data_IF_148814898420
#
_entry.id   IF_148814898420
#
_cell.length_a   1.000
_cell.length_b   1.000
_cell.length_c   1.000
_cell.angle_alpha   90.00
_cell.angle_beta   90.00
_cell.angle_gamma   90.00
#
_symmetry.space_group_name_H-M   'P 1'
#
loop_
_entity.id
_entity.type
_entity.pdbx_description
1 polymer ?
#
# COMPACT_ATOMS: atom_id res chain seq x y z
N UNK A 1 14.39 2.67 -12.74
CA UNK A 1 15.90 3.73 -12.90
C UNK A 1 16.08 4.85 -13.54
N UNK A 2 16.06 4.53 -14.85
CA UNK A 2 15.81 6.09 -15.75
C UNK A 2 14.82 7.43 -14.96
N UNK A 3 13.39 6.42 -14.98
CA UNK A 3 12.93 7.74 -13.74
C UNK A 3 13.32 8.17 -12.40
N UNK A 4 14.29 7.77 -11.94
CA UNK A 4 14.69 8.49 -10.80
C UNK A 4 15.74 9.35 -10.47
N UNK A 5 16.58 8.85 -11.47
CA UNK A 5 18.23 9.96 -12.25
C UNK A 5 17.23 10.75 -12.83
N UNK A 6 16.12 11.06 -13.74
CA UNK A 6 15.35 12.79 -14.04
C UNK A 6 15.22 12.85 -13.50
N UNK A 7 15.11 12.95 -11.82
CA UNK A 7 14.16 14.06 -11.20
C UNK A 7 15.15 15.31 -10.37
N UNK A 8 14.51 15.92 -10.70
CA UNK A 8 14.81 17.70 -10.84
C UNK A 8 14.88 18.35 -8.99
N UNK A 9 15.73 18.17 -8.51
CA UNK A 9 15.49 18.67 -6.30
C UNK A 9 16.69 19.56 -6.78
N UNK A 10 16.19 20.22 -5.68
CA UNK A 10 17.29 21.35 -4.77
C UNK A 10 17.99 20.84 -4.10
N UNK A 11 17.97 19.94 -3.37
CA UNK A 11 18.68 18.83 -2.29
C UNK A 11 19.26 17.69 -2.80
N UNK A 12 19.93 17.28 -2.47
CA UNK A 12 20.71 15.76 -2.73
C UNK A 12 20.09 14.89 -2.61
N UNK A 13 19.48 13.90 -3.02
CA UNK A 13 19.14 12.18 -2.88
C UNK A 13 19.63 11.09 -3.80
N UNK A 14 19.77 9.94 -2.97
CA UNK A 14 20.10 8.73 -3.44
C UNK A 14 19.01 8.13 -3.51
N UNK A 15 19.34 6.87 -4.21
CA UNK A 15 18.24 5.73 -4.74
C UNK A 15 19.10 4.52 -4.26
N UNK A 16 18.28 3.93 -3.13
CA UNK A 16 18.49 2.76 -2.40
C UNK A 16 18.20 1.43 -3.60
N UNK A 17 18.66 0.51 -3.77
CA UNK A 17 18.05 -0.66 -4.23
C UNK A 17 18.33 -1.54 -3.85
N UNK A 18 17.93 -2.51 -3.06
CA UNK A 18 17.63 -3.32 -1.93
C UNK A 18 17.69 -4.68 -2.73
N UNK A 19 18.21 -5.51 -3.52
CA UNK A 19 17.80 -6.48 -4.24
C UNK A 19 18.15 -7.51 -3.21
N UNK A 20 16.89 -8.46 -3.19
CA UNK A 20 16.63 -9.41 -2.60
C UNK A 20 17.30 -10.64 -2.88
N UNK A 21 17.83 -10.89 -3.17
CA UNK A 21 19.02 -12.16 -3.89
C UNK A 21 18.05 -12.29 -5.08
N UNK A 22 17.95 -11.70 -5.83
CA UNK A 22 17.09 -11.70 -7.44
C UNK A 22 18.45 -13.26 -7.93
N UNK A 23 17.62 -13.91 -8.64
CA UNK A 23 18.29 -14.56 -9.59
C UNK A 23 18.39 -14.22 -11.18
N UNK A 24 17.29 -13.69 -11.54
CA UNK A 24 17.54 -12.67 -13.07
C UNK A 24 19.08 -11.48 -12.95
N UNK A 25 18.83 -11.32 -13.67
CA UNK A 25 19.72 -9.88 -14.40
C UNK A 25 19.57 -8.82 -13.66
N UNK A 26 18.75 -8.99 -12.47
CA UNK A 26 18.34 -7.72 -11.89
C UNK A 26 20.24 -6.89 -10.97
N UNK A 27 20.12 -8.07 -10.64
CA UNK A 27 22.22 -7.30 -9.80
C UNK A 27 22.55 -6.88 -10.90
N UNK A 28 22.99 -7.19 -12.03
CA UNK A 28 24.05 -7.24 -13.05
C UNK A 28 23.61 -5.35 -13.39
N UNK A 29 22.36 -5.12 -13.89
CA UNK A 29 21.58 -3.80 -14.26
C UNK A 29 21.65 -3.06 -13.28
N UNK A 30 21.44 -3.60 -12.04
CA UNK A 30 21.87 -2.40 -10.97
C UNK A 30 23.42 -1.78 -10.51
N UNK A 31 24.15 -2.92 -10.66
CA UNK A 31 25.58 -2.02 -10.71
C UNK A 31 25.73 -1.69 -11.65
N UNK A 32 25.26 -1.84 -13.16
CA UNK A 32 25.79 -0.85 -14.13
C UNK A 32 25.09 0.56 -14.05
N UNK A 33 23.63 0.93 -13.19
CA UNK A 33 23.60 1.93 -13.13
C UNK A 33 24.12 2.27 -11.96
N UNK A 34 24.57 1.90 -10.62
CA UNK A 34 25.31 2.78 -9.63
C UNK A 34 27.05 2.68 -10.11
N UNK A 35 27.14 2.23 -11.39
CA UNK A 35 28.73 2.66 -11.95
C UNK A 35 29.09 3.73 -12.63
N UNK A 36 27.23 4.34 -13.32
CA UNK A 36 27.07 5.01 -14.68
C UNK A 36 26.35 6.16 -13.74
N UNK A 37 26.50 6.29 -12.28
CA UNK A 37 24.93 6.72 -11.75
C UNK A 37 25.80 7.51 -10.25
N UNK A 38 26.86 6.77 -9.57
CA UNK A 38 27.46 6.64 -8.23
C UNK A 38 26.76 7.38 -7.43
N UNK A 39 27.00 9.07 -7.69
CA UNK A 39 26.20 9.48 -6.50
C UNK A 39 24.75 9.45 -6.11
N UNK A 40 24.27 8.78 -7.38
CA UNK A 40 22.88 8.86 -7.57
C UNK A 40 21.84 7.07 -6.80
N UNK A 41 22.68 5.98 -7.33
CA UNK A 41 22.44 5.09 -7.25
C UNK A 41 23.59 4.40 -6.48
N UNK A 42 22.67 3.61 -5.20
CA UNK A 42 23.35 2.89 -4.41
C UNK A 42 22.69 1.30 -4.38
N UNK A 43 23.53 0.18 -4.78
CA UNK A 43 22.72 -1.52 -4.38
C UNK A 43 23.23 -1.87 -3.32
N UNK A 44 22.24 -2.79 -2.64
CA UNK A 44 22.42 -3.04 -1.68
C UNK A 44 22.06 -4.97 -2.08
N UNK A 45 22.82 -5.62 -1.94
CA UNK A 45 22.59 -6.99 -2.37
C UNK A 45 22.49 -7.79 -1.76
N UNK A 46 21.67 -8.74 -1.11
CA UNK A 46 21.63 -9.30 0.17
C UNK A 46 21.87 -10.68 0.00
N UNK A 47 22.53 -11.20 0.78
CA UNK A 47 23.00 -12.62 -0.01
C UNK A 47 21.81 -14.12 0.36
N UNK A 48 20.79 -13.48 1.03
CA UNK A 48 19.62 -14.44 1.00
C UNK A 48 18.05 -13.86 0.63
N UNK A 49 17.15 -14.55 0.05
CA UNK A 49 15.70 -13.92 0.20
C UNK A 49 15.40 -13.68 1.34
N UNK A 50 15.10 -12.54 2.02
CA UNK A 50 14.34 -12.54 3.52
C UNK A 50 12.77 -12.30 3.22
N UNK A 51 12.95 -11.95 2.01
CA UNK A 51 10.56 -12.03 1.31
C UNK A 51 10.64 -13.40 1.67
N UNK A 52 11.25 -14.10 0.50
CA UNK A 52 10.84 -15.72 0.87
C UNK A 52 10.70 -16.43 2.59
N UNK A 53 11.58 -16.02 3.28
CA UNK A 53 11.36 -16.70 4.63
C UNK A 53 10.89 -15.79 5.53
N UNK A 54 9.70 -14.67 5.06
CA UNK A 54 8.80 -13.88 6.32
C UNK A 54 10.19 -12.93 6.54
N UNK A 55 10.77 -12.67 6.25
CA UNK A 55 11.94 -12.01 7.15
C UNK A 55 12.04 -10.69 6.49
N UNK A 56 10.92 -9.99 5.67
CA UNK A 56 11.69 -8.95 4.57
C UNK A 56 11.47 -7.90 6.14
N UNK A 57 11.15 -7.48 7.50
CA UNK A 57 11.40 -6.58 8.09
C UNK A 57 13.03 -6.43 8.41
N UNK A 58 13.74 -7.07 8.60
CA UNK A 58 14.85 -7.35 8.47
C UNK A 58 15.96 -6.45 7.16
N UNK A 59 14.77 -6.23 6.36
CA UNK A 59 15.51 -5.14 5.52
C UNK A 59 15.88 -4.13 5.66
N UNK A 60 15.15 -3.64 6.71
CA UNK A 60 15.26 -2.16 7.22
C UNK A 60 16.69 -2.24 8.02
N UNK A 61 17.72 -3.41 8.39
CA UNK A 61 18.99 -3.27 8.74
C UNK A 61 20.11 -2.53 8.15
N UNK A 62 19.43 -2.92 6.82
CA UNK A 62 20.26 -2.39 5.68
C UNK A 62 19.83 -0.46 5.13
N UNK A 63 18.72 -0.42 5.59
CA UNK A 63 17.82 0.82 4.98
C UNK A 63 18.20 2.12 6.26
N UNK A 64 17.69 1.41 7.08
CA UNK A 64 18.48 2.51 8.68
C UNK A 64 19.27 3.57 8.82
N UNK A 65 20.49 2.95 8.20
CA UNK A 65 21.75 3.33 8.41
C UNK A 65 21.38 4.87 7.40
N UNK A 66 21.06 4.91 6.59
CA UNK A 66 20.18 6.32 5.49
C UNK A 66 19.66 6.93 6.03
N UNK A 67 18.66 5.74 6.56
CA UNK A 67 17.24 6.85 7.35
C UNK A 67 17.80 7.39 8.34
N UNK A 68 18.80 7.77 9.12
CA UNK A 68 19.49 8.24 10.07
C UNK A 68 20.12 9.49 9.22
N UNK A 69 20.82 9.97 8.27
CA UNK A 69 21.06 10.57 7.65
C UNK A 69 20.20 11.37 6.81
N UNK A 70 18.94 11.21 6.28
CA UNK A 70 18.40 11.41 5.34
C UNK A 70 17.24 11.91 6.64
N UNK A 71 16.67 13.22 5.75
CA UNK A 71 15.43 13.80 6.39
C UNK A 71 14.21 13.20 5.89
N UNK A 72 13.71 12.50 4.92
CA UNK A 72 12.67 12.16 4.40
C UNK A 72 13.11 10.92 3.24
N UNK A 73 11.83 9.96 2.83
CA UNK A 73 12.22 8.68 2.74
C UNK A 73 11.02 8.81 1.54
N UNK A 74 11.51 7.91 0.04
CA UNK A 74 10.09 8.06 -1.08
C UNK A 74 10.16 6.14 -1.13
N UNK A 75 9.45 5.94 -1.68
CA UNK A 75 9.23 4.34 -1.74
C UNK A 75 8.77 4.60 -3.40
N UNK A 76 9.30 3.24 -3.78
CA UNK A 76 9.00 3.07 -5.34
C UNK A 76 9.39 1.42 -5.44
N UNK A 77 8.18 0.99 -5.57
CA UNK A 77 8.79 -0.82 -6.03
C UNK A 77 9.31 -1.05 -7.38
N UNK A 78 9.95 -2.36 -7.87
CA UNK A 78 10.69 -2.49 -8.45
C UNK A 78 10.23 -2.34 -9.91
N UNK A 79 9.28 -2.48 -9.85
CA UNK A 79 8.64 -2.92 -11.49
C UNK A 79 7.01 -1.40 -11.27
N UNK A 80 7.29 -0.61 -10.28
CA UNK A 80 7.03 0.48 -10.58
C UNK A 80 7.80 1.83 -11.14
N UNK A 81 7.43 3.10 -11.60
CA UNK A 81 8.39 3.92 -12.35
C UNK A 81 7.19 5.49 -11.58
N UNK A 82 8.25 6.35 -11.29
CA UNK A 82 7.82 7.76 -12.36
C UNK A 82 7.63 8.49 -13.04
N UNK A 83 6.76 9.45 -13.12
CA UNK A 83 6.43 9.52 -14.55
C UNK A 83 6.35 11.79 -14.48
N UNK A 84 6.44 11.96 -13.49
CA UNK A 84 7.07 13.56 -13.59
C UNK A 84 8.61 13.46 -12.51
N UNK A 85 9.04 14.06 -13.86
CA UNK A 85 10.82 14.37 -13.30
C UNK A 85 11.05 15.53 -11.85
N UNK A 86 9.91 16.00 -11.54
CA UNK A 86 9.50 17.16 -10.20
C UNK A 86 9.22 16.27 -9.06
N UNK A 87 8.79 15.24 -8.75
CA UNK A 87 8.04 14.59 -8.25
C UNK A 87 8.60 14.94 -6.78
N UNK A 88 9.95 14.79 -6.52
CA UNK A 88 10.54 14.95 -5.33
C UNK A 88 10.61 16.49 -4.59
N UNK A 89 10.80 17.18 -5.76
CA UNK A 89 10.59 18.79 -5.56
C UNK A 89 9.55 19.01 -4.60
N UNK A 90 8.18 18.23 -5.41
CA UNK A 90 6.96 18.95 -5.10
C UNK A 90 6.64 18.32 -3.86
N UNK A 91 6.91 17.48 -3.15
CA UNK A 91 6.50 16.24 -2.33
C UNK A 91 7.59 17.14 -1.11
N UNK A 92 8.81 17.46 -1.24
CA UNK A 92 9.29 17.67 -0.19
C UNK A 92 9.42 19.07 0.23
N UNK A 93 8.65 20.20 -0.79
CA UNK A 93 8.00 21.24 -0.89
C UNK A 93 6.92 21.60 -0.09
N UNK A 94 6.18 20.53 -0.18
CA UNK A 94 4.62 20.46 0.53
C UNK A 94 4.81 20.10 1.84
N UNK A 95 6.21 19.10 1.93
CA UNK A 95 6.51 18.82 3.07
C UNK A 95 6.98 19.62 4.20
N UNK A 96 8.12 20.55 3.70
CA UNK A 96 8.66 21.55 4.63
C UNK A 96 7.60 22.59 4.60
N UNK A 97 6.62 22.68 4.03
CA UNK A 97 5.32 24.11 3.98
C UNK A 97 4.36 23.40 5.45
N UNK A 98 4.55 21.74 5.22
CA UNK A 98 3.77 21.79 6.56
C UNK A 98 3.81 20.94 7.86
N UNK A 99 4.49 21.28 8.83
CA UNK A 99 6.03 20.98 9.39
C UNK A 99 4.72 19.93 10.41
N UNK A 100 3.77 19.62 10.56
CA UNK A 100 2.74 18.65 11.60
C UNK A 100 2.31 17.32 10.68
N UNK A 101 2.34 18.13 9.10
CA UNK A 101 2.30 16.45 8.15
C UNK A 101 3.89 15.64 8.34
N UNK A 102 3.58 14.60 8.14
CA UNK A 102 4.76 13.28 8.00
C UNK A 102 4.78 12.95 7.06
N UNK A 103 3.59 12.89 6.14
CA UNK A 103 3.59 12.04 4.66
C UNK A 103 2.70 12.69 3.67
N UNK A 104 3.02 12.76 2.53
CA UNK A 104 2.51 13.14 0.94
C UNK A 104 2.09 12.04 0.25
N UNK A 105 1.91 12.22 -0.68
CA UNK A 105 1.16 11.26 -1.69
C UNK A 105 0.68 12.05 -2.54
N UNK A 106 0.19 11.13 -3.65
CA UNK A 106 -0.22 11.91 -5.15
C UNK A 106 -0.79 11.00 -5.94
N UNK A 107 -1.07 11.35 -7.09
CA UNK A 107 -1.88 10.58 -7.82
C UNK A 107 -1.15 9.55 -8.30
N UNK A 108 -1.56 8.39 -9.07
CA UNK A 108 -1.34 7.63 -9.99
C UNK A 108 -1.96 6.73 -10.99
N UNK A 109 -0.81 6.33 -12.35
CA UNK A 109 -2.17 5.79 -13.11
C UNK A 109 -2.01 4.45 -12.68
N UNK A 110 -2.69 3.17 -12.87
CA UNK A 110 -2.49 1.83 -13.24
C UNK A 110 -2.23 1.50 -14.25
N UNK A 111 -1.36 0.53 -14.61
CA UNK A 111 -0.93 0.10 -15.72
C UNK A 111 -1.23 -1.30 -15.27
N UNK A 112 -1.35 -2.38 -16.77
CA UNK A 112 -1.48 -3.74 -16.69
C UNK A 112 -1.32 -4.28 -18.47
N UNK A 113 -0.13 -4.52 -17.75
CA UNK A 113 0.62 -5.19 -19.80
C UNK A 113 0.56 -4.17 -20.71
N UNK A 114 1.38 -3.05 -20.34
CA UNK A 114 1.76 -1.69 -20.70
C UNK A 114 0.71 -1.05 -21.15
N UNK A 115 -0.75 -1.78 -20.68
CA UNK A 115 -1.78 -0.30 -21.17
C UNK A 115 -2.48 0.13 -19.56
N UNK A 116 -3.02 1.66 -19.55
CA UNK A 116 -3.55 2.17 -18.79
C UNK A 116 -4.62 1.56 -18.25
N UNK A 117 -4.86 1.27 -16.98
CA UNK A 117 -6.24 0.84 -16.76
C UNK A 117 -7.39 0.98 -15.47
N UNK A 118 -6.55 2.30 -15.09
CA UNK A 118 -7.22 3.42 -14.35
C UNK A 118 -6.27 4.18 -13.23
N UNK A 119 -6.77 4.93 -12.60
CA UNK A 119 -5.55 5.41 -11.43
C UNK A 119 -6.26 5.29 -10.07
N UNK A 120 -5.38 5.67 -8.77
CA UNK A 120 -5.70 5.67 -7.49
C UNK A 120 -5.45 7.50 -7.18
N UNK A 121 -6.41 7.88 -6.91
CA UNK A 121 -6.96 9.51 -7.33
C UNK A 121 -8.19 9.93 -6.13
N UNK A 122 -7.59 9.20 -4.45
CA UNK A 122 -8.29 9.65 -3.95
C UNK A 122 -9.17 11.04 -3.71
N UNK A 123 -8.47 12.17 -4.37
CA UNK A 123 -8.94 13.60 -3.92
C UNK A 123 -8.81 13.89 -5.53
N UNK A 124 -9.86 15.01 -6.05
CA UNK A 124 -9.59 16.07 -7.57
C UNK A 124 -9.05 17.11 -6.94
N UNK A 125 -8.57 17.45 -6.15
CA UNK A 125 -7.89 18.32 -5.41
C UNK A 125 -6.92 18.17 -4.48
N UNK A 126 -5.55 19.29 -4.60
CA UNK A 126 -4.61 19.23 -3.38
C UNK A 126 -5.26 19.51 -2.18
N UNK A 127 -5.21 18.40 -0.97
CA UNK A 127 -5.46 18.50 0.13
C UNK A 127 -4.99 17.29 1.47
N UNK A 128 -5.45 18.15 2.60
CA UNK A 128 -4.84 16.92 3.55
C UNK A 128 -5.85 15.84 3.48
N UNK A 129 -5.33 14.86 3.30
CA UNK A 129 -6.57 13.71 3.63
C UNK A 129 -6.53 13.51 5.10
N UNK A 130 -7.65 13.04 6.02
CA UNK A 130 -7.59 12.92 6.91
C UNK A 130 -7.37 11.57 7.22
N UNK A 131 -7.13 11.11 8.81
CA UNK A 131 -6.81 9.96 9.54
C UNK A 131 -7.86 8.85 9.21
N UNK A 132 -9.26 9.45 9.07
CA UNK A 132 -10.42 8.40 9.07
C UNK A 132 -10.70 8.33 7.49
N UNK A 133 -10.57 8.79 6.60
CA UNK A 133 -10.36 8.68 5.26
C UNK A 133 -9.16 7.80 4.93
N UNK A 134 -8.35 8.10 5.36
CA UNK A 134 -7.27 6.85 5.59
C UNK A 134 -7.85 5.34 5.78
N UNK A 135 -7.74 5.14 6.87
CA UNK A 135 -8.19 4.17 7.89
C UNK A 135 -9.29 3.56 6.40
N UNK A 136 -10.45 4.20 6.27
CA UNK A 136 -11.78 4.29 5.63
C UNK A 136 -11.29 3.34 4.29
N UNK A 137 -10.55 4.24 3.36
CA UNK A 137 -9.98 3.82 2.14
C UNK A 137 -9.26 3.01 1.82
N UNK A 138 -8.47 2.12 3.16
CA UNK A 138 -7.65 0.64 2.98
C UNK A 138 -6.36 0.17 1.72
N UNK A 139 -5.95 -0.27 1.99
CA UNK A 139 -4.54 -0.55 1.45
C UNK A 139 -4.66 0.12 -0.25
N UNK A 140 -5.74 0.15 -0.64
CA UNK A 140 -5.42 0.82 -2.05
C UNK A 140 -5.75 2.33 -2.36
N UNK A 141 -5.99 2.80 -1.42
CA UNK A 141 -6.14 4.53 -1.15
C UNK A 141 -5.20 5.50 -1.57
N UNK A 142 -4.30 5.08 -1.41
CA UNK A 142 -2.87 5.54 -1.91
C UNK A 142 -1.83 4.28 -2.39
N UNK A 143 -1.42 4.72 -3.83
CA UNK A 143 -0.21 3.64 -4.32
C UNK A 143 0.90 4.28 -3.20
N UNK A 144 1.42 2.75 -3.39
CA UNK A 144 2.75 2.95 -2.26
C UNK A 144 4.03 3.43 -2.67
N UNK A 145 4.10 3.95 -4.60
CA UNK A 145 4.66 4.39 -5.11
C UNK A 145 4.51 5.68 -4.88
N UNK A 146 3.56 5.93 -4.51
CA UNK A 146 3.56 8.09 -4.20
C UNK A 146 4.09 8.24 -2.77
N UNK A 147 4.15 7.05 -2.06
CA UNK A 147 4.18 7.76 -0.86
C UNK A 147 6.01 8.39 -0.50
N UNK A 148 6.39 9.86 0.32
CA UNK A 148 7.00 10.04 0.52
C UNK A 148 7.15 10.83 1.74
N UNK A 149 7.29 10.61 2.66
CA UNK A 149 7.52 10.71 4.43
C UNK A 149 8.71 11.16 5.10
N UNK A 150 8.62 12.00 6.45
CA UNK A 150 9.53 12.26 7.16
C UNK A 150 10.23 11.10 7.79
N UNK A 151 11.83 10.37 7.59
CA UNK A 151 12.77 9.58 8.22
C UNK A 151 11.87 9.49 9.73
N UNK A 152 11.84 10.61 10.74
CA UNK A 152 11.45 10.03 12.07
C UNK A 152 10.26 9.87 12.23
N UNK A 153 9.49 9.37 10.91
CA UNK A 153 8.36 8.28 11.04
C UNK A 153 8.13 6.99 11.75
N UNK A 154 9.55 6.66 10.83
CA UNK A 154 10.37 5.41 11.20
C UNK A 154 10.81 5.24 12.78
N UNK A 155 11.20 5.90 13.50
CA UNK A 155 11.67 6.30 14.61
C UNK A 155 10.58 6.10 15.93
N UNK A 156 9.57 6.88 15.26
CA UNK A 156 8.03 6.19 16.60
C UNK A 156 7.25 5.95 15.73
N UNK A 157 7.68 4.32 15.22
CA UNK A 157 6.67 3.81 15.02
C UNK A 157 5.10 2.90 16.17
N UNK A 158 4.41 2.81 15.70
CA UNK A 158 3.24 2.18 16.49
C UNK A 158 3.40 0.88 16.62
N UNK A 159 2.59 0.08 17.63
CA UNK A 159 2.97 -1.21 17.74
C UNK A 159 2.00 -1.89 15.79
N UNK A 160 0.67 -1.48 15.93
CA UNK A 160 -0.16 -1.69 14.77
C UNK A 160 0.78 -2.08 13.27
N UNK A 161 1.77 -1.03 13.21
CA UNK A 161 2.87 -0.79 12.24
C UNK A 161 4.11 -1.98 12.34
N UNK A 162 4.48 -1.83 13.69
CA UNK A 162 5.48 -2.63 13.91
C UNK A 162 5.46 -4.32 13.26
N UNK A 163 4.02 -4.54 13.96
CA UNK A 163 3.61 -5.93 13.87
C UNK A 163 3.04 -6.34 12.49
N UNK A 164 2.78 -5.47 11.93
CA UNK A 164 2.40 -5.94 10.44
C UNK A 164 2.86 -4.29 9.70
N UNK A 165 3.88 -5.00 9.17
CA UNK A 165 4.58 -3.82 7.68
C UNK A 165 3.69 -3.23 6.49
N UNK A 166 2.52 -3.55 6.38
CA UNK A 166 1.52 -3.90 5.44
C UNK A 166 1.05 -1.66 4.85
N UNK A 167 1.26 -1.75 3.47
CA UNK A 167 1.18 -0.18 3.04
C UNK A 167 -0.28 0.52 3.66
N UNK A 168 -0.75 -0.54 3.85
CA UNK A 168 -2.29 -0.16 4.72
C UNK A 168 -1.61 0.88 5.71
N UNK A 169 -0.95 0.20 6.54
CA UNK A 169 -0.60 0.61 8.01
C UNK A 169 0.48 1.63 8.06
N UNK A 170 1.24 1.66 7.22
CA UNK A 170 2.42 2.75 6.32
C UNK A 170 1.28 3.84 6.37
N UNK A 171 0.81 3.87 5.48
CA UNK A 171 -0.83 5.16 5.60
C UNK A 171 -1.20 5.62 6.73
N UNK A 172 -1.55 5.07 7.39
CA UNK A 172 -1.94 5.19 8.62
C UNK A 172 -1.10 5.52 9.84
N UNK A 173 0.06 5.37 9.78
CA UNK A 173 1.05 5.75 10.79
C UNK A 173 1.57 6.88 10.10
N UNK A 174 1.83 7.50 8.70
CA UNK A 174 1.96 8.74 8.09
C UNK A 174 0.74 9.57 8.58
N UNK A 175 -0.63 9.54 8.34
CA UNK A 175 -1.49 10.15 8.65
C UNK A 175 -1.63 10.60 10.77
N UNK A 176 -1.16 9.62 11.20
CA UNK A 176 -1.66 10.35 12.63
C UNK A 176 -1.24 11.51 13.12
N UNK A 177 -0.39 12.39 12.63
CA UNK A 177 -0.12 13.88 13.62
C UNK A 177 -1.02 14.64 12.84
N UNK A 178 -1.32 14.70 11.46
CA UNK A 178 -1.89 15.86 10.75
C UNK A 178 -2.10 15.59 9.37
N UNK A 179 -2.68 13.77 9.06
CA UNK A 179 -3.73 13.58 7.97
C UNK A 179 -1.96 13.36 6.88
N UNK A 180 -2.50 13.36 5.72
CA UNK A 180 -1.69 13.01 5.02
C UNK A 180 -1.91 14.60 3.95
N UNK A 181 -0.71 14.97 3.19
CA UNK A 181 -1.04 15.63 2.58
C UNK A 181 -0.47 15.16 0.67
N UNK A 182 -1.82 15.01 0.09
CA UNK A 182 -2.24 14.81 -1.00
C UNK A 182 -2.42 15.95 -2.47
N UNK A 183 -1.05 15.71 -3.47
CA UNK A 183 -1.09 16.56 -4.12
C UNK A 183 -1.77 15.61 -5.47
N UNK A 184 -2.52 16.39 -5.89
CA UNK A 184 -3.93 15.78 -7.06
C UNK A 184 -3.07 15.87 -8.10
N UNK A 185 -2.00 15.49 -8.58
CA UNK A 185 -1.18 15.83 -9.91
C UNK A 185 -0.68 13.91 -9.78
N UNK A 186 -0.65 13.77 -10.90
CA UNK A 186 -0.12 12.05 -11.46
C UNK A 186 1.17 12.35 -11.61
N UNK A 187 2.07 11.62 -10.65
CA UNK A 187 3.68 11.94 -10.94
C UNK A 187 3.81 10.48 -10.71
N UNK A 188 3.30 9.28 -11.01
CA UNK A 188 3.45 8.31 -11.13
C UNK A 188 2.82 6.89 -11.25
N UNK A 189 3.49 6.10 -12.17
CA UNK A 189 2.90 5.09 -13.02
C UNK A 189 2.76 3.37 -12.16
N UNK A 190 1.74 2.59 -11.20
CA UNK A 190 1.83 1.82 -10.44
C UNK A 190 1.43 0.52 -11.34
N UNK A 191 2.13 -0.17 -11.37
CA UNK A 191 2.04 -1.89 -12.27
C UNK A 191 0.95 -2.62 -11.69
N UNK A 192 -0.12 -3.23 -11.86
CA UNK A 192 -0.94 -4.08 -11.54
C UNK A 192 -0.73 -5.35 -12.23
N UNK A 193 -0.95 -6.49 -11.42
CA UNK A 193 -1.19 -7.82 -12.52
C UNK A 193 0.23 -8.73 -13.14
N UNK A 194 0.76 -7.48 -13.00
CA UNK A 194 2.40 -8.30 -12.99
C UNK A 194 2.69 -9.58 -13.35
N UNK A 195 2.92 -10.17 -14.08
CA UNK A 195 3.31 -11.64 -13.66
C UNK A 195 4.17 -11.88 -12.38
N UNK A 196 3.73 -12.73 -10.90
CA UNK A 196 4.99 -12.82 -9.93
C UNK A 196 4.55 -11.49 -8.96
N UNK A 197 3.85 -10.46 -8.87
CA UNK A 197 3.51 -9.66 -8.37
C UNK A 197 2.76 -10.06 -7.30
N UNK A 198 2.52 -9.15 -6.24
CA UNK A 198 1.56 -9.39 -5.15
C UNK A 198 -0.38 -9.43 -5.45
N UNK A 199 -0.57 -8.36 -6.82
CA UNK A 199 -1.78 -8.42 -7.09
C UNK A 199 -2.06 -9.92 -7.95
N UNK A 200 -1.07 -10.51 -8.45
CA UNK A 200 -1.06 -11.84 -9.26
C UNK A 200 -1.41 -12.90 -8.34
N UNK A 201 -0.66 -12.92 -7.12
CA UNK A 201 -0.23 -13.99 -6.63
C UNK A 201 -1.04 -13.93 -5.63
N UNK A 202 -1.86 -12.95 -4.66
CA UNK A 202 -3.26 -12.73 -3.61
C UNK A 202 -4.41 -12.80 -3.74
N UNK A 203 -4.77 -11.87 -5.07
CA UNK A 203 -5.73 -11.04 -5.59
C UNK A 203 -6.64 -12.75 -6.13
N UNK A 204 -5.66 -13.29 -6.84
CA UNK A 204 -5.91 -14.62 -7.35
C UNK A 204 -6.34 -15.88 -6.90
N UNK A 205 -6.00 -15.47 -5.13
CA UNK A 205 -5.44 -17.06 -4.05
C UNK A 205 -6.88 -16.93 -2.98
N UNK A 206 -7.79 -17.20 -2.90
CA UNK A 206 -8.84 -16.87 -2.25
C UNK A 206 -8.78 -17.48 -0.56
N UNK A 207 -6.99 -18.28 -0.16
CA UNK A 207 -6.91 -18.22 0.92
C UNK A 207 -5.77 -17.62 1.31
N UNK A 208 -5.14 -16.73 0.58
CA UNK A 208 -4.16 -16.02 0.75
C UNK A 208 -4.76 -14.23 0.75
N UNK A 209 -5.85 -14.19 0.56
CA UNK A 209 -6.38 -13.22 0.35
C UNK A 209 -7.22 -12.98 1.85
N UNK A 210 -8.08 -14.37 2.53
CA UNK A 210 -8.65 -14.79 3.56
C UNK A 210 -7.78 -14.28 4.68
N UNK A 211 -6.14 -15.03 4.43
CA UNK A 211 -5.29 -14.73 5.86
C UNK A 211 -4.76 -13.25 5.87
N UNK A 212 -4.96 -12.26 4.79
CA UNK A 212 -4.60 -11.29 4.48
C UNK A 212 -5.31 -10.35 5.19
N UNK A 213 -6.76 -10.22 4.78
CA UNK A 213 -7.78 -9.90 5.61
C UNK A 213 -7.87 -10.04 7.32
N UNK A 214 -7.75 -11.51 7.39
CA UNK A 214 -7.65 -11.80 9.14
C UNK A 214 -6.82 -10.65 9.69
N UNK A 215 -5.04 -10.51 9.29
CA UNK A 215 -4.64 -9.99 9.69
C UNK A 215 -4.93 -8.64 9.79
N UNK A 216 -5.05 -7.83 8.36
CA UNK A 216 -5.67 -6.60 8.27
C UNK A 216 -6.94 -5.99 9.70
N UNK A 217 -7.84 -7.45 9.69
CA UNK A 217 -8.48 -6.85 10.90
C UNK A 217 -8.04 -6.95 12.26
N UNK A 218 -7.30 -7.89 12.37
CA UNK A 218 -6.41 -7.98 13.77
C UNK A 218 -5.94 -6.65 14.10
N UNK A 219 -4.93 -6.00 13.42
CA UNK A 219 -4.36 -5.08 13.06
C UNK A 219 -5.03 -3.83 13.49
N UNK A 220 -6.18 -3.30 13.02
CA UNK A 220 -6.78 -2.45 13.45
C UNK A 220 -7.48 -2.42 14.47
N UNK A 221 -7.39 -3.40 15.38
CA UNK A 221 -7.53 -3.70 16.79
C UNK A 221 -7.10 -3.07 17.48
N UNK A 222 -6.14 -3.75 16.86
CA UNK A 222 -4.51 -3.25 17.98
C UNK A 222 -4.39 -1.32 17.78
N UNK A 223 -4.71 -0.94 16.42
CA UNK A 223 -4.98 0.45 16.28
C UNK A 223 -5.81 1.05 17.12
N UNK A 224 -6.77 0.44 17.04
CA UNK A 224 -8.30 1.09 17.65
C UNK A 224 -7.96 1.39 19.63
N UNK A 225 -7.12 0.76 20.48
CA UNK A 225 -6.46 0.67 21.07
C UNK A 225 -5.45 1.31 21.38
N UNK A 226 -3.91 1.53 20.71
CA UNK A 226 -3.62 2.27 20.65
C UNK A 226 -3.38 3.76 20.53
N UNK A 227 -4.59 4.13 19.96
CA UNK A 227 -4.74 5.43 19.37
C UNK A 227 -6.19 6.20 20.49
N UNK A 228 -6.48 5.18 21.37
CA UNK A 228 -7.26 5.56 22.51
C UNK A 228 -8.94 5.00 22.40
N UNK A 229 -8.87 4.62 21.24
CA UNK A 229 -10.20 4.62 20.32
C UNK A 229 -10.83 6.13 19.91
N UNK A 230 -9.88 6.92 19.54
CA UNK A 230 -9.64 7.59 19.03
C UNK A 230 -10.78 8.05 17.60
N UNK A 231 -10.29 7.04 16.84
CA UNK A 231 -11.06 6.61 15.64
C UNK A 231 -11.65 5.50 15.16
N UNK A 232 -12.53 4.92 16.57
CA UNK A 232 -13.08 3.93 16.42
C UNK A 232 -14.33 3.54 15.29
N UNK A 233 -15.12 4.77 15.36
CA UNK A 233 -16.07 4.88 13.82
C UNK A 233 -15.41 4.80 12.51
N UNK A 234 -14.61 5.49 12.13
CA UNK A 234 -13.26 4.70 10.59
C UNK A 234 -13.26 3.59 10.69
N UNK A 235 -12.33 2.83 12.23
CA UNK A 235 -12.31 1.76 12.81
C UNK A 235 -13.25 0.83 11.68
N UNK A 236 -14.77 0.74 12.32
CA UNK A 236 -15.20 0.01 12.78
C UNK A 236 -16.23 0.34 11.31
N UNK A 237 -16.11 1.15 10.52
CA UNK A 237 -16.52 1.33 9.21
C UNK A 237 -15.57 0.83 8.51
N UNK A 238 -14.80 0.33 8.67
CA UNK A 238 -13.34 -0.50 7.95
C UNK A 238 -13.42 -1.84 7.96
N UNK A 239 -13.88 -2.29 9.54
CA UNK A 239 -14.11 -3.57 9.85
C UNK A 239 -14.91 -4.23 9.05
N UNK A 240 -16.36 -3.76 9.41
CA UNK A 240 -17.24 -3.85 8.56
C UNK A 240 -17.18 -4.53 6.95
N UNK A 241 -16.61 -3.49 6.83
CA UNK A 241 -16.18 -3.82 4.71
C UNK A 241 -15.23 -5.30 4.91
N UNK A 242 -14.46 -5.39 5.74
CA UNK A 242 -13.40 -6.23 5.68
C UNK A 242 -14.01 -7.69 5.98
N UNK A 243 -14.84 -8.06 7.03
CA UNK A 243 -15.76 -9.26 7.97
C UNK A 243 -16.60 -9.41 5.96
N UNK A 244 -17.20 -8.71 5.73
CA UNK A 244 -17.94 -8.84 4.77
C UNK A 244 -17.12 -9.33 3.43
N UNK A 245 -15.82 -9.06 2.82
CA UNK A 245 -14.78 -9.69 2.37
C UNK A 245 -14.61 -10.88 2.87
N UNK A 246 -14.13 -10.90 4.67
CA UNK A 246 -14.15 -12.17 4.82
C UNK A 246 -14.72 -13.59 4.58
N UNK A 247 -16.16 -13.16 4.99
CA UNK A 247 -17.06 -14.04 4.36
C UNK A 247 -17.02 -14.84 3.35
N UNK A 248 -17.34 -13.67 1.99
CA UNK A 248 -17.43 -14.17 0.66
C UNK A 248 -15.95 -14.90 0.23
N UNK A 249 -14.85 -14.51 0.93
CA UNK A 249 -13.17 -15.43 0.72
C UNK A 249 -13.54 -16.49 1.39
N UNK A 250 -13.77 -16.89 2.59
CA UNK A 250 -13.93 -18.00 3.24
C UNK A 250 -14.83 -18.78 2.49
N UNK A 251 -16.15 -18.43 2.57
CA UNK A 251 -17.22 -19.29 1.39
C UNK A 251 -16.33 -20.27 0.61
N UNK A 252 -15.73 -19.05 -0.68
CA UNK A 252 -14.93 -19.76 -1.73
C UNK A 252 -14.12 -20.82 -1.37
N UNK A 253 -13.33 -20.68 0.20
CA UNK A 253 -11.88 -21.25 0.33
C UNK A 253 -12.62 -22.16 1.14
N UNK A 254 -14.02 -22.98 1.35
CA UNK A 254 -14.11 -23.56 2.11
C UNK A 254 -13.83 -23.49 3.69
N UNK A 255 -13.05 -22.30 4.23
CA UNK A 255 -12.37 -21.81 5.22
C UNK A 255 -13.13 -21.22 6.22
N UNK A 256 -13.80 -21.90 6.96
CA UNK A 256 -15.48 -21.36 7.90
C UNK A 256 -14.66 -21.02 9.10
N UNK A 257 -14.27 -19.81 9.29
CA UNK A 257 -14.12 -19.15 11.08
C UNK A 257 -14.98 -18.49 10.93
N UNK A 258 -15.52 -18.92 13.40
CA UNK A 258 -16.40 -17.93 13.11
C UNK A 258 -16.36 -16.35 13.48
N UNK A 259 -15.49 -15.86 12.37
CA UNK A 259 -15.35 -14.25 12.27
C UNK A 259 -16.75 -13.63 11.89
N UNK A 260 -17.79 -13.98 11.08
CA UNK A 260 -18.94 -13.87 11.03
C UNK A 260 -19.81 -13.39 12.51
N UNK A 261 -19.48 -14.27 13.63
CA UNK A 261 -19.94 -13.79 14.95
C UNK A 261 -19.51 -12.33 15.52
N UNK A 262 -18.55 -11.99 15.06
CA UNK A 262 -17.28 -10.80 15.53
C UNK A 262 -17.97 -9.56 14.77
N UNK A 263 -18.92 -9.75 13.13
CA UNK A 263 -20.14 -8.95 13.17
C UNK A 263 -20.41 -7.79 14.34
N UNK A 264 -20.43 -6.08 14.07
CA UNK A 264 -21.38 -5.72 14.36
C UNK A 264 -22.93 -6.20 14.16
N UNK A 265 -23.60 -5.70 14.62
CA UNK A 265 -25.39 -6.15 14.45
C UNK A 265 -25.81 -5.26 13.32
N UNK A 266 -25.46 -4.42 12.47
CA UNK A 266 -25.60 -3.55 11.65
C UNK A 266 -24.97 -4.32 10.20
N UNK A 267 -23.42 -4.86 10.83
CA UNK A 267 -22.51 -5.39 8.97
C UNK A 267 -23.38 -7.12 9.03
N UNK A 268 -24.13 -7.70 10.05
CA UNK A 268 -24.60 -8.70 10.04
C UNK A 268 -25.97 -8.63 9.32
N UNK A 269 -26.85 -7.67 9.68
CA UNK A 269 -27.99 -7.27 9.01
C UNK A 269 -27.26 -7.03 7.50
N UNK A 270 -26.23 -6.33 6.85
CA UNK A 270 -25.83 -5.91 5.51
C UNK A 270 -25.39 -7.33 4.83
N UNK A 271 -24.88 -8.50 5.71
CA UNK A 271 -24.35 -9.73 5.04
C UNK A 271 -25.81 -10.15 4.83
N UNK A 272 -26.64 -10.46 5.65
CA UNK A 272 -28.58 -11.17 5.62
C UNK A 272 -28.62 -10.68 3.79
N UNK A 273 -29.04 -9.01 4.23
CA UNK A 273 -28.88 -8.56 2.22
C UNK A 273 -28.64 -8.95 1.60
N UNK A 274 -27.32 -8.91 1.40
CA UNK A 274 -26.37 -9.40 0.55
C UNK A 274 -26.85 -11.14 0.15
N UNK A 275 -26.64 -11.34 1.09
CA UNK A 275 -27.27 -13.01 1.36
C UNK A 275 -28.65 -13.33 0.38
N UNK A 276 -29.89 -12.55 0.50
CA UNK A 276 -30.81 -12.68 0.22
C UNK A 276 -30.72 -12.11 -1.24
N UNK A 277 -29.99 -11.11 -1.62
CA UNK A 277 -29.93 -10.66 -2.90
C UNK A 277 -29.07 -11.65 -3.93
N UNK A 278 -27.88 -12.15 -3.50
CA UNK A 278 -27.02 -13.20 -4.11
C UNK A 278 -28.17 -14.51 -4.56
N UNK A 279 -29.05 -14.72 -3.60
CA UNK A 279 -29.74 -16.05 -3.81
C UNK A 279 -31.00 -15.82 -4.38
N UNK A 280 -31.23 -14.53 -3.91
CA UNK A 280 -32.65 -14.57 -5.13
C UNK A 280 -32.46 -14.40 -6.16
N UNK A 281 -31.18 -13.39 -6.29
CA UNK A 281 -30.83 -13.08 -7.82
C UNK A 281 -30.27 -14.34 -8.88
N UNK A 282 -29.89 -15.57 -8.31
CA UNK A 282 -29.72 -16.92 -8.64
C UNK A 282 -31.12 -17.23 -9.91
N UNK A 283 -32.46 -16.93 -9.21
CA UNK A 283 -33.63 -17.07 -9.72
C UNK A 283 -33.67 -16.54 -11.27
N UNK A 284 -33.59 -15.68 -11.50
CA UNK A 284 -33.63 -14.51 -12.92
C UNK A 284 -32.78 -15.20 -14.22
N UNK A 285 -31.45 -15.75 -13.67
CA UNK A 285 -30.54 -16.29 -15.03
C UNK A 285 -30.76 -17.50 -15.82
N UNK A 286 -32.02 -17.95 -15.44
CA UNK A 286 -32.35 -19.68 -16.04
C UNK A 286 -32.89 -19.71 -17.18
N UNK A 287 -33.26 -18.31 -17.61
CA UNK A 287 -34.37 -18.30 -18.84
C UNK A 287 -33.69 -17.19 -19.62
N UNK A 288 -32.94 -18.05 -20.63
CA UNK A 288 -32.71 -17.42 -21.99
C UNK A 288 -31.88 -17.67 -22.95
N UNK A 289 -31.08 -18.87 -23.48
CA UNK A 289 -30.34 -19.27 -24.60
C UNK A 289 -31.32 -20.35 -25.18
N UNK A 290 -31.81 -19.79 -26.34
CA UNK A 290 -32.17 -21.05 -27.17
C UNK A 290 -31.88 -19.82 -28.68
N UNK A 291 -31.63 -20.29 -29.77
CA UNK A 291 -31.65 -20.01 -30.99
C UNK A 291 -30.15 -19.07 -31.11
N UNK A 292 -29.21 -19.52 -32.58
CA UNK A 292 -28.72 -18.42 -33.61
C UNK A 292 -28.44 -17.55 -33.05
#
# INVERSE_FOLDING_TARGET
MESFIKQKTNFPFCVLVVDDCSTDNTVSIVKEYEKRYPEIIKGIYLPENLYSQGRSSEKDIYVNPWRKVSKYEAICEGDDWWIDDNKLQKQYDALEAHPDVDMCACETIKFCDNKEVGRIAPSSITRILTVEETITGGGAFLGTNTLFYRTSLMENIMRFYESCRLDYFLQIQGALRGGIYYISECMSAYRVMAKGSWSSRVVMNCNLCYRHICNVIKYLHVLNVETSCKYQDSIYQRLDALYFLLFEYGVRCSSFDDSIQRLTCWARLKLVFYLIRKFLGRKSQRRKWHII
#
